data_IF_616809540511
#
_entry.id   IF_616809540511
#
_cell.length_a   1.000
_cell.length_b   1.000
_cell.length_c   1.000
_cell.angle_alpha   90.00
_cell.angle_beta   90.00
_cell.angle_gamma   90.00
#
_symmetry.space_group_name_H-M   'P 1'
#
loop_
_entity.id
_entity.type
_entity.pdbx_description
1 polymer ?
#
# COMPACT_ATOMS: atom_id res chain seq x y z
N UNK A 1 -15.43 3.08 9.07
CA UNK A 1 -14.13 3.57 8.18
C UNK A 1 -14.06 4.51 8.58
N UNK A 2 -12.56 4.85 8.94
CA UNK A 2 -11.78 6.00 9.37
C UNK A 2 -10.82 6.06 8.22
N UNK A 3 -10.63 7.26 8.03
CA UNK A 3 -9.60 7.88 6.75
C UNK A 3 -8.82 9.05 7.79
N UNK A 4 -7.48 8.85 7.64
CA UNK A 4 -6.56 9.86 8.24
C UNK A 4 -5.53 10.53 7.46
N UNK A 5 -5.48 11.36 6.90
CA UNK A 5 -4.54 11.99 6.09
C UNK A 5 -2.58 12.28 6.96
N UNK A 6 -1.73 11.53 5.89
CA UNK A 6 -0.52 11.29 6.71
C UNK A 6 0.27 12.67 5.91
N UNK A 7 0.71 12.76 4.58
CA UNK A 7 1.38 13.21 4.23
C UNK A 7 1.66 13.42 2.66
N UNK A 8 1.39 14.39 2.37
CA UNK A 8 0.98 14.43 0.48
C UNK A 8 -0.04 13.67 -0.17
N UNK A 9 0.69 12.52 -0.94
CA UNK A 9 -0.45 11.54 -1.35
C UNK A 9 -0.66 10.55 -0.54
N UNK A 10 -0.07 10.31 0.95
CA UNK A 10 -0.23 9.66 1.88
C UNK A 10 -1.33 9.50 2.72
N UNK A 11 -2.30 8.61 2.64
CA UNK A 11 -3.50 8.43 3.92
C UNK A 11 -3.18 6.72 3.91
N UNK A 12 -3.86 6.96 5.50
CA UNK A 12 -4.66 5.81 6.13
C UNK A 12 -5.75 5.39 6.10
N UNK A 13 -6.39 4.71 5.77
CA UNK A 13 -7.70 3.90 6.01
C UNK A 13 -8.16 2.64 6.53
N UNK A 14 -8.28 2.69 7.65
CA UNK A 14 -8.67 2.02 8.63
C UNK A 14 -10.27 1.39 8.64
N UNK A 15 -10.30 0.49 8.29
CA UNK A 15 -11.88 -0.58 8.48
C UNK A 15 -11.48 -1.50 9.09
N UNK A 16 -13.09 -2.23 9.46
CA UNK A 16 -13.07 -2.87 10.90
C UNK A 16 -12.31 -4.17 11.01
N UNK A 17 -11.75 -4.66 9.63
CA UNK A 17 -11.17 -5.96 9.23
C UNK A 17 -9.06 -5.99 9.22
N UNK A 18 -9.25 -4.52 8.90
CA UNK A 18 -7.70 -3.76 8.05
C UNK A 18 -6.96 -2.74 8.30
N UNK A 19 -6.36 -2.27 8.13
CA UNK A 19 -5.30 -1.48 7.59
C UNK A 19 -4.91 -0.92 6.26
N UNK A 20 -5.43 0.44 5.70
CA UNK A 20 -4.28 0.44 4.44
C UNK A 20 -3.67 1.68 4.46
N UNK A 21 -2.62 1.44 3.94
CA UNK A 21 -1.77 2.61 3.96
C UNK A 21 -1.27 2.70 2.51
N UNK A 22 -1.51 3.81 2.53
CA UNK A 22 -1.13 4.43 1.02
C UNK A 22 -0.01 5.05 0.57
N UNK A 23 1.01 4.86 -0.21
CA UNK A 23 1.94 5.43 -0.78
C UNK A 23 2.73 6.42 0.17
N UNK A 24 2.90 5.89 1.53
CA UNK A 24 3.56 6.51 2.85
C UNK A 24 5.47 6.62 2.27
N UNK A 25 5.68 7.64 2.06
CA UNK A 25 7.49 7.94 2.20
C UNK A 25 7.70 9.04 3.57
N UNK A 26 6.59 9.56 4.03
CA UNK A 26 7.17 10.33 5.29
C UNK A 26 6.03 10.56 6.31
N UNK A 27 6.15 11.04 7.18
CA UNK A 27 4.97 11.46 8.16
C UNK A 27 5.08 10.79 9.48
N UNK A 28 4.04 10.99 10.76
CA UNK A 28 3.81 10.14 11.55
C UNK A 28 2.94 9.49 11.31
N UNK A 29 3.05 8.21 11.56
CA UNK A 29 1.40 6.92 11.79
C UNK A 29 1.57 7.08 13.22
N UNK A 30 0.02 6.49 13.02
CA UNK A 30 -0.42 6.23 14.44
C UNK A 30 -0.61 4.82 14.30
N UNK A 31 -0.38 4.90 16.08
CA UNK A 31 -0.23 3.05 16.33
C UNK A 31 -0.86 2.26 15.74
N UNK A 32 -0.88 1.26 15.64
CA UNK A 32 -1.96 0.13 14.32
C UNK A 32 -1.80 -0.93 15.83
N UNK A 33 -3.41 -1.68 15.51
CA UNK A 33 -3.28 -2.71 16.26
C UNK A 33 -3.06 -3.99 15.51
N UNK A 34 -2.29 -4.79 16.73
CA UNK A 34 -1.58 -5.98 16.14
C UNK A 34 -2.64 -7.13 15.93
N UNK A 35 -4.05 -6.93 16.41
CA UNK A 35 -5.36 -7.74 15.80
C UNK A 35 -5.53 -7.52 14.62
N UNK A 36 -5.18 -6.84 13.73
CA UNK A 36 -5.61 -6.69 12.30
C UNK A 36 -4.52 -6.34 11.71
N UNK A 37 -4.70 -6.86 10.13
CA UNK A 37 -3.37 -7.10 9.47
C UNK A 37 -3.34 -5.46 8.74
N UNK A 38 -2.10 -4.84 8.00
CA UNK A 38 -1.48 -3.91 8.27
C UNK A 38 -1.15 -3.71 6.11
N UNK A 39 -2.25 -3.58 5.29
CA UNK A 39 -1.52 -3.42 4.26
C UNK A 39 -1.00 -2.07 3.55
N UNK A 40 0.22 -2.93 2.82
CA UNK A 40 1.14 -1.10 2.48
C UNK A 40 1.04 -0.99 0.91
N UNK A 41 0.28 -0.17 0.36
CA UNK A 41 0.10 0.12 -1.34
C UNK A 41 0.97 1.19 -1.29
N UNK A 42 1.46 1.01 -2.81
CA UNK A 42 2.34 2.16 -3.44
C UNK A 42 2.41 1.91 -5.16
N UNK A 43 1.29 3.41 -5.17
CA UNK A 43 0.93 3.10 -6.47
C UNK A 43 2.05 3.46 -7.65
N UNK A 44 3.08 4.11 -7.92
CA UNK A 44 4.02 3.79 -8.73
C UNK A 44 5.49 3.38 -8.16
N UNK A 45 6.73 3.76 -8.84
CA UNK A 45 7.98 4.03 -8.44
C UNK A 45 8.49 5.10 -7.96
N UNK A 46 7.75 6.19 -8.05
CA UNK A 46 8.32 8.11 -7.80
C UNK A 46 8.43 8.37 -6.21
N UNK A 47 9.73 8.81 -5.97
CA UNK A 47 10.03 8.72 -4.59
C UNK A 47 8.78 9.14 -3.30
N UNK A 48 7.91 10.22 -4.19
CA UNK A 48 7.16 10.40 -3.20
C UNK A 48 5.31 9.21 -3.39
N UNK A 49 5.65 8.70 -3.57
CA UNK A 49 4.72 7.39 -3.69
C UNK A 49 4.82 6.14 -3.53
N UNK A 50 6.85 5.66 -3.19
CA UNK A 50 7.26 4.41 -3.24
C UNK A 50 8.89 4.75 -2.11
N UNK A 51 9.04 4.59 -0.90
CA UNK A 51 10.13 4.80 -0.08
C UNK A 51 10.28 3.36 0.61
N UNK A 52 11.63 2.80 0.19
CA UNK A 52 11.71 1.85 1.50
C UNK A 52 11.63 1.91 2.91
N UNK A 53 11.59 3.36 3.27
CA UNK A 53 10.70 2.78 4.44
C UNK A 53 9.55 2.56 5.19
N UNK A 54 9.11 1.93 3.86
CA UNK A 54 7.97 0.88 4.50
C UNK A 54 7.90 -0.72 4.76
N UNK A 55 9.23 -0.94 4.78
CA UNK A 55 9.75 -1.80 4.61
C UNK A 55 10.42 -2.04 6.34
N UNK A 56 10.25 -1.05 7.00
CA UNK A 56 11.04 -1.08 8.55
C UNK A 56 9.55 -1.45 9.33
N UNK A 57 8.50 -0.95 8.73
CA UNK A 57 7.37 -1.44 9.44
C UNK A 57 6.99 -2.66 9.94
N UNK A 58 7.61 -4.04 9.05
CA UNK A 58 7.26 -4.94 9.29
C UNK A 58 7.99 -5.59 10.84
N UNK A 59 9.17 -4.44 11.41
CA UNK A 59 9.70 -5.09 13.24
C UNK A 59 8.51 -4.48 13.63
N UNK A 60 7.78 -3.96 13.35
CA UNK A 60 6.29 -3.03 14.79
C UNK A 60 5.31 -3.61 14.47
N UNK A 61 5.23 -4.08 13.02
CA UNK A 61 3.64 -5.01 12.44
C UNK A 61 4.05 -6.55 11.85
N UNK A 62 4.46 -6.80 12.46
CA UNK A 62 4.46 -8.34 11.74
C UNK A 62 3.46 -8.66 10.71
N UNK A 63 2.33 -8.40 11.17
CA UNK A 63 1.13 -8.85 10.71
C UNK A 63 0.68 -7.84 9.23
N UNK A 64 2.00 -7.61 8.11
CA UNK A 64 2.06 -6.75 7.36
C UNK A 64 2.31 -7.33 5.99
N UNK A 65 1.40 -6.56 4.91
CA UNK A 65 1.36 -7.10 3.50
C UNK A 65 1.65 -5.81 2.92
N UNK A 66 2.46 -6.16 2.19
CA UNK A 66 3.12 -5.02 0.91
C UNK A 66 2.38 -5.69 -0.37
N UNK A 67 1.57 -4.61 -1.60
CA UNK A 67 0.88 -4.89 -2.95
C UNK A 67 1.73 -3.58 -3.37
N UNK A 68 2.26 -3.91 -4.26
CA UNK A 68 3.54 -2.76 -5.39
C UNK A 68 3.04 -2.73 -6.48
N UNK A 69 2.98 -1.46 -7.22
CA UNK A 69 2.88 -1.37 -8.11
C UNK A 69 4.27 -2.08 -9.09
N UNK A 70 3.75 -3.04 -10.49
CA UNK A 70 4.26 -3.21 -11.68
C UNK A 70 5.66 -2.67 -11.49
N UNK A 71 5.96 -1.48 -11.66
CA UNK A 71 6.79 -0.53 -12.16
C UNK A 71 7.65 -0.72 -10.95
N UNK A 72 7.70 -1.19 -10.18
CA UNK A 72 8.38 -1.20 -8.50
C UNK A 72 9.38 -2.27 -9.22
N UNK A 73 10.90 -2.20 -8.90
CA UNK A 73 11.89 -3.60 -9.32
C UNK A 73 11.61 -4.29 -8.14
N UNK A 74 11.88 -5.23 -8.04
CA UNK A 74 11.36 -6.24 -6.81
C UNK A 74 13.25 -6.35 -6.01
N UNK A 75 13.57 -6.03 -6.88
CA UNK A 75 15.13 -5.83 -6.42
C UNK A 75 15.57 -5.49 -4.63
N UNK A 76 14.33 -3.93 -4.81
CA UNK A 76 14.20 -2.99 -4.18
C UNK A 76 13.49 -3.81 -3.02
N UNK A 77 12.82 -4.31 -2.56
CA UNK A 77 12.05 -5.68 -1.14
C UNK A 77 13.31 -5.94 -0.73
N UNK A 78 13.61 -5.66 0.53
CA UNK A 78 14.41 -6.53 1.20
C UNK A 78 13.86 -8.35 1.20
N UNK A 79 14.93 -9.12 1.46
CA UNK A 79 14.90 -10.51 1.36
C UNK A 79 13.28 -10.66 2.61
N UNK A 80 14.04 -10.20 3.86
CA UNK A 80 12.98 -10.30 4.82
C UNK A 80 11.37 -10.17 4.56
N UNK A 81 10.83 -9.30 3.77
CA UNK A 81 10.04 -8.97 2.87
C UNK A 81 9.29 -9.66 1.98
N UNK A 82 9.97 -9.68 1.35
CA UNK A 82 9.20 -11.00 -0.36
C UNK A 82 8.62 -11.57 0.12
N UNK A 83 8.59 -12.49 0.80
CA UNK A 83 7.39 -13.19 0.63
C UNK A 83 5.98 -13.02 1.36
N UNK A 84 5.91 -11.40 2.15
CA UNK A 84 4.79 -10.63 2.04
C UNK A 84 4.66 -9.48 1.14
N UNK A 85 5.48 -10.07 0.15
CA UNK A 85 4.85 -8.75 -1.11
C UNK A 85 4.59 -9.25 -2.09
N UNK A 86 3.54 -8.38 -2.79
CA UNK A 86 2.55 -8.89 -4.19
C UNK A 86 3.08 -7.97 -4.77
N UNK A 87 3.09 -8.29 -6.64
CA UNK A 87 3.35 -7.01 -7.13
C UNK A 87 2.01 -7.04 -8.23
N UNK A 88 1.88 -5.87 -8.49
CA UNK A 88 -0.22 -5.38 -9.28
C UNK A 88 0.20 -5.35 -10.78
N UNK A 89 0.03 -5.62 -11.37
CA UNK A 89 -0.13 -5.11 -13.02
C UNK A 89 -1.48 -4.62 -13.42
N UNK A 90 -1.62 -3.83 -14.28
CA UNK A 90 -2.83 -3.14 -14.66
C UNK A 90 -3.29 -4.18 -15.37
N UNK A 91 -4.37 -4.57 -15.08
CA UNK A 91 -5.42 -5.62 -14.95
C UNK A 91 -5.70 -6.49 -14.26
N UNK A 92 -4.55 -6.73 -13.58
CA UNK A 92 -4.71 -7.89 -12.51
C UNK A 92 -5.35 -7.77 -10.87
N UNK A 93 -6.18 -8.67 -10.77
CA UNK A 93 -6.86 -8.44 -8.99
C UNK A 93 -6.17 -9.60 -8.24
N UNK A 94 -5.72 -9.31 -7.09
CA UNK A 94 -5.62 -9.71 -6.03
C UNK A 94 -6.90 -9.90 -4.94
N UNK A 95 -7.29 -11.08 -4.07
CA UNK A 95 -7.84 -11.63 -3.50
C UNK A 95 -7.57 -12.41 -2.36
N UNK A 96 -7.72 -12.08 -1.17
CA UNK A 96 -6.94 -12.94 0.15
C UNK A 96 -8.19 -13.47 0.55
N UNK A 97 -9.27 -12.76 0.18
CA UNK A 97 -10.60 -13.20 1.72
C UNK A 97 -10.99 -11.60 1.94
N UNK A 98 -9.98 -11.10 2.67
CA UNK A 98 -10.16 -9.75 3.59
C UNK A 98 -9.94 -8.98 2.31
N UNK A 99 -9.57 -8.14 1.67
CA UNK A 99 -9.29 -7.52 0.58
C UNK A 99 -9.45 -7.92 -0.91
N UNK A 100 -9.90 -7.26 -1.54
CA UNK A 100 -10.00 -7.21 -2.74
C UNK A 100 -9.15 -5.81 -3.65
N UNK A 101 -8.49 -6.44 -4.15
CA UNK A 101 -7.05 -5.12 -5.14
C UNK A 101 -7.50 -5.38 -6.50
N UNK A 102 -7.65 -4.60 -7.41
CA UNK A 102 -7.57 -4.36 -8.52
C UNK A 102 -6.51 -3.46 -9.51
N UNK A 103 -5.85 -3.54 -10.26
CA UNK A 103 -4.58 -2.72 -10.63
C UNK A 103 -5.16 -2.27 -12.26
N UNK A 104 -5.15 -0.96 -12.02
CA UNK A 104 -5.63 0.11 -13.37
C UNK A 104 -4.26 0.53 -13.84
N UNK A 105 -4.11 0.96 -15.12
CA UNK A 105 -3.08 2.10 -15.81
C UNK A 105 -3.60 3.11 -15.55
N UNK A 106 -2.73 3.79 -15.19
CA UNK A 106 -3.02 5.34 -15.04
C UNK A 106 -2.69 6.18 -16.57
N UNK A 107 -3.38 7.28 -16.75
CA UNK A 107 -2.21 7.99 -18.06
C UNK A 107 -2.26 8.87 -17.63
N UNK A 108 -1.88 9.30 -16.70
CA UNK A 108 -1.73 10.89 -15.64
C UNK A 108 -0.11 9.85 -15.37
N UNK A 109 0.73 11.13 -16.45
CA UNK A 109 2.58 11.00 -15.79
C UNK A 109 2.37 11.84 -14.78
N UNK A 110 3.01 11.31 -13.59
CA UNK A 110 3.59 11.94 -12.56
C UNK A 110 3.09 11.90 -11.64
N UNK A 111 1.71 12.09 -11.54
CA UNK A 111 0.46 12.59 -10.47
C UNK A 111 -0.16 11.57 -9.80
N UNK A 112 0.08 10.92 -8.84
CA UNK A 112 -0.73 9.92 -8.12
C UNK A 112 -2.14 10.88 -7.62
N UNK A 113 -3.55 10.69 -8.47
CA UNK A 113 -4.47 11.31 -8.58
C UNK A 113 -5.29 10.04 -7.04
N UNK A 114 -5.92 10.92 -6.42
CA UNK A 114 -6.72 10.43 -5.46
C UNK A 114 -8.04 9.24 -5.90
N UNK A 115 -8.42 10.06 -7.34
CA UNK A 115 -8.97 8.65 -8.04
C UNK A 115 -8.09 7.73 -8.45
N UNK A 116 -7.11 7.17 -8.65
CA UNK A 116 -6.48 6.12 -8.83
C UNK A 116 -6.14 5.46 -7.71
N UNK A 117 -6.14 5.91 -6.72
CA UNK A 117 -5.74 5.29 -5.74
C UNK A 117 -7.21 4.42 -5.29
N UNK A 118 -8.68 5.70 -5.25
CA UNK A 118 -10.37 4.10 -5.10
C UNK A 118 -10.33 3.20 -6.20
N UNK A 119 -9.34 3.66 -7.10
CA UNK A 119 -9.65 2.51 -8.19
C UNK A 119 -8.39 1.58 -8.20
N UNK A 120 -7.48 1.59 -7.08
CA UNK A 120 -6.73 0.29 -6.67
C UNK A 120 -7.63 -0.82 -5.89
N UNK A 121 -8.13 0.09 -4.69
CA UNK A 121 -8.79 -1.34 -3.63
C UNK A 121 -10.32 -1.12 -3.80
N UNK A 122 -10.52 -2.39 -3.53
CA UNK A 122 -12.25 -2.63 -3.19
C UNK A 122 -12.18 -3.59 -2.01
N UNK A 123 -12.74 -3.19 -0.69
CA UNK A 123 -13.12 -3.79 0.26
C UNK A 123 -14.14 -4.45 0.66
N UNK A 124 -14.16 -6.01 1.14
CA UNK A 124 -15.13 -6.14 1.40
C UNK A 124 -16.02 -6.25 2.61
#
# INVERSE_FOLDING_TARGET
>A
MKITYIHHSSFLVETESAYLLFDYFQGKLPEFSEEKPLYVFASHRHPDHFSKVIFDLEEKHPNIHYILAFDIWSKRVPESCKEKTRFLNPGQVLDDGTLKVEGFKSTAVGVADCRDIKRLCSIY
#
